data_IF_114596748498
#
_entry.id   IF_114596748498
#
_cell.length_a   1.000
_cell.length_b   1.000
_cell.length_c   1.000
_cell.angle_alpha   90.00
_cell.angle_beta   90.00
_cell.angle_gamma   90.00
#
_symmetry.space_group_name_H-M   'P 1'
#
loop_
_entity.id
_entity.type
_entity.pdbx_description
1 polymer ?
#
# COMPACT_ATOMS: atom_id res chain seq x y z
N UNK A 1 -16.24 14.02 -24.77
CA UNK A 1 -16.92 12.86 -23.86
C UNK A 1 -15.70 12.34 -23.89
N UNK A 2 -14.59 12.58 -23.02
CA UNK A 2 -13.68 10.88 -22.70
C UNK A 2 -14.09 9.89 -22.41
N UNK A 3 -14.16 9.19 -22.89
CA UNK A 3 -14.61 8.10 -22.15
C UNK A 3 -13.39 7.63 -20.74
N UNK A 4 -13.93 7.80 -19.66
CA UNK A 4 -12.94 7.93 -19.24
C UNK A 4 -13.32 6.08 -18.39
N UNK A 5 -12.18 5.07 -18.45
CA UNK A 5 -12.16 3.72 -18.74
C UNK A 5 -12.04 3.64 -17.20
N UNK A 6 -12.80 2.47 -16.70
CA UNK A 6 -12.35 2.65 -15.25
C UNK A 6 -11.01 2.28 -14.75
N UNK A 7 -10.46 2.87 -13.69
CA UNK A 7 -9.17 2.16 -13.65
C UNK A 7 -8.65 1.96 -12.53
N UNK A 8 -8.24 0.40 -12.01
CA UNK A 8 -8.09 -0.69 -11.08
C UNK A 8 -6.60 -0.43 -10.29
N UNK A 9 -6.53 0.25 -9.62
CA UNK A 9 -4.67 0.40 -9.07
C UNK A 9 -4.53 -0.49 -8.31
N UNK A 10 -3.53 -1.57 -8.66
CA UNK A 10 -3.30 -3.09 -7.90
C UNK A 10 -2.13 -3.15 -7.69
N UNK A 11 -1.53 -3.61 -6.34
CA UNK A 11 0.20 -3.61 -6.02
C UNK A 11 0.72 -4.73 -7.68
N UNK A 12 2.05 -4.73 -6.86
CA UNK A 12 2.63 -5.33 -7.70
C UNK A 12 2.58 -7.08 -7.19
N UNK A 13 2.38 -7.73 -8.21
CA UNK A 13 2.01 -9.39 -7.65
C UNK A 13 3.74 -9.74 -7.62
N UNK A 14 4.58 -9.43 -8.29
CA UNK A 14 5.95 -9.86 -8.56
C UNK A 14 6.97 -9.34 -7.41
N UNK A 15 6.39 -8.32 -6.87
CA UNK A 15 7.16 -7.75 -5.58
C UNK A 15 6.47 -8.40 -4.44
N UNK A 16 5.45 -8.05 -4.23
CA UNK A 16 4.28 -9.42 -3.28
C UNK A 16 5.46 -10.53 -3.09
N UNK A 17 5.15 -11.17 -4.11
CA UNK A 17 5.89 -12.84 -3.76
C UNK A 17 7.50 -12.87 -3.65
N UNK A 18 8.70 -11.80 -4.31
CA UNK A 18 9.55 -11.33 -3.70
C UNK A 18 9.48 -10.80 -2.01
N UNK A 19 8.54 -10.32 -1.63
CA UNK A 19 8.90 -9.75 -0.53
C UNK A 19 8.42 -11.28 0.39
N UNK A 20 7.76 -11.90 -0.06
CA UNK A 20 6.51 -13.50 0.75
C UNK A 20 8.22 -14.29 0.36
N UNK A 21 8.86 -14.24 -0.39
CA UNK A 21 9.81 -15.24 -0.58
C UNK A 21 11.39 -14.84 0.57
N UNK A 22 11.77 -13.90 0.32
CA UNK A 22 12.76 -12.88 1.10
C UNK A 22 12.28 -13.37 2.94
N UNK A 23 11.09 -12.99 2.96
CA UNK A 23 10.32 -13.75 4.67
C UNK A 23 10.51 -14.46 4.88
N UNK A 24 10.10 -15.49 3.81
CA UNK A 24 10.27 -17.36 4.20
C UNK A 24 11.83 -17.44 4.36
N UNK A 25 12.94 -16.85 3.50
CA UNK A 25 13.70 -17.33 3.65
C UNK A 25 14.20 -17.17 4.99
N UNK A 26 14.37 -15.90 5.36
CA UNK A 26 14.44 -14.88 6.46
C UNK A 26 14.25 -15.85 7.45
N UNK A 27 12.81 -16.22 7.85
CA UNK A 27 12.26 -16.66 9.21
C UNK A 27 12.91 -18.67 8.83
N UNK A 28 13.12 -19.42 8.23
CA UNK A 28 14.00 -20.53 8.28
C UNK A 28 15.04 -19.94 8.40
N UNK A 29 16.08 -19.16 8.10
CA UNK A 29 17.11 -18.73 8.75
C UNK A 29 17.48 -18.43 10.00
N UNK A 30 16.49 -17.51 10.89
CA UNK A 30 16.13 -17.23 11.82
C UNK A 30 15.73 -18.51 12.90
N UNK A 31 15.01 -19.57 12.69
CA UNK A 31 14.29 -20.42 13.48
C UNK A 31 15.49 -21.58 13.40
N UNK A 32 16.81 -21.89 11.93
CA UNK A 32 17.78 -22.70 12.33
C UNK A 32 19.00 -22.01 13.28
N UNK A 33 18.77 -20.60 12.89
CA UNK A 33 19.87 -20.19 13.98
C UNK A 33 19.30 -20.09 15.33
N UNK A 34 18.52 -19.73 15.74
CA UNK A 34 17.74 -19.82 17.01
C UNK A 34 18.13 -21.10 17.80
N UNK A 35 17.35 -22.31 16.95
CA UNK A 35 17.58 -23.92 17.71
C UNK A 35 19.14 -23.73 17.80
N UNK A 36 20.36 -23.11 17.07
CA UNK A 36 22.03 -23.60 17.37
C UNK A 36 22.11 -22.84 18.47
N UNK A 37 21.65 -21.43 18.26
CA UNK A 37 22.31 -20.68 19.57
C UNK A 37 21.31 -20.81 20.98
N UNK A 38 20.04 -21.61 21.21
CA UNK A 38 19.79 -22.46 22.01
C UNK A 38 20.52 -23.98 22.37
N UNK A 39 20.53 -24.39 21.74
CA UNK A 39 21.51 -25.58 21.71
C UNK A 39 23.18 -25.06 22.56
N UNK A 40 23.79 -23.95 22.32
CA UNK A 40 24.97 -24.08 22.73
C UNK A 40 24.48 -22.81 24.07
N UNK A 41 23.42 -22.60 24.50
CA UNK A 41 23.20 -21.99 26.02
C UNK A 41 22.79 -20.45 25.90
N UNK A 42 22.99 -20.03 25.35
CA UNK A 42 23.41 -18.08 24.91
C UNK A 42 21.21 -17.85 25.14
N UNK A 43 20.70 -18.57 25.66
CA UNK A 43 19.40 -17.69 26.12
C UNK A 43 18.58 -16.23 26.11
N UNK A 44 19.56 -15.61 26.53
CA UNK A 44 19.10 -14.26 25.71
C UNK A 44 19.16 -14.08 24.45
N UNK A 45 20.17 -14.37 23.58
CA UNK A 45 20.38 -14.42 22.35
C UNK A 45 19.22 -15.51 21.06
N UNK A 46 18.66 -16.61 22.17
CA UNK A 46 17.63 -17.31 21.63
C UNK A 46 16.23 -16.26 22.02
N UNK A 47 15.74 -15.80 22.64
CA UNK A 47 14.86 -14.70 23.10
C UNK A 47 14.66 -13.62 21.94
N UNK A 48 16.09 -13.10 21.31
CA UNK A 48 16.19 -11.90 20.11
C UNK A 48 15.52 -12.99 19.03
N UNK A 49 16.20 -13.73 18.81
CA UNK A 49 15.70 -15.19 17.88
C UNK A 49 14.42 -15.25 17.50
N UNK A 50 13.82 -15.55 18.49
CA UNK A 50 12.34 -16.08 18.58
C UNK A 50 11.62 -14.67 18.62
N UNK A 51 11.73 -13.57 18.79
CA UNK A 51 11.23 -12.63 18.23
C UNK A 51 11.68 -11.94 17.14
N UNK A 52 12.82 -11.78 16.96
CA UNK A 52 13.14 -11.77 14.99
C UNK A 52 12.01 -12.96 14.18
N UNK A 53 11.68 -14.11 14.82
CA UNK A 53 10.84 -15.16 13.92
C UNK A 53 9.40 -14.70 13.98
N UNK A 54 8.96 -14.05 15.19
CA UNK A 54 8.02 -13.56 14.98
C UNK A 54 7.50 -12.46 14.17
N UNK A 55 8.36 -11.54 14.22
CA UNK A 55 8.27 -10.56 12.77
C UNK A 55 8.03 -11.10 11.51
N UNK A 56 9.09 -11.50 11.41
CA UNK A 56 8.92 -12.21 10.08
C UNK A 56 8.14 -13.07 9.48
N UNK A 57 7.62 -13.76 10.65
CA UNK A 57 6.28 -14.87 10.21
C UNK A 57 4.85 -14.21 10.12
N UNK A 58 5.00 -12.92 10.68
CA UNK A 58 3.81 -12.25 10.39
C UNK A 58 4.25 -11.22 9.61
N UNK A 59 5.39 -10.60 9.00
CA UNK A 59 5.64 -9.95 7.84
C UNK A 59 5.32 -11.23 6.29
N UNK A 60 5.64 -12.12 6.65
CA UNK A 60 5.61 -12.72 5.22
C UNK A 60 3.67 -13.75 5.27
N UNK A 61 3.29 -13.76 6.19
CA UNK A 61 1.24 -13.88 6.41
C UNK A 61 1.09 -13.02 5.67
N UNK A 62 1.06 -11.21 6.45
CA UNK A 62 0.96 -10.40 5.89
C UNK A 62 0.62 -10.38 3.95
N UNK A 63 2.45 -10.45 3.40
CA UNK A 63 2.97 -9.87 2.09
C UNK A 63 2.12 -11.19 1.49
N UNK A 64 2.17 -12.85 2.32
CA UNK A 64 1.23 -14.01 1.18
C UNK A 64 -0.29 -13.76 0.96
N UNK A 65 -0.62 -13.57 2.24
CA UNK A 65 -2.38 -13.00 2.15
C UNK A 65 -2.94 -11.84 0.75
N UNK A 66 -2.06 -10.72 1.17
CA UNK A 66 -2.04 -9.90 -0.12
C UNK A 66 -1.74 -10.32 -1.50
N UNK A 67 -0.69 -11.15 -2.08
CA UNK A 67 -0.65 -11.56 -3.02
C UNK A 67 -1.88 -13.15 -3.60
N UNK A 68 -2.22 -13.48 -2.42
CA UNK A 68 -3.22 -14.58 -2.75
C UNK A 68 -4.83 -13.36 -2.85
N UNK A 69 -5.02 -12.78 -1.85
CA UNK A 69 -6.53 -12.15 -2.36
C UNK A 69 -6.45 -11.18 -3.22
N UNK A 70 -5.38 -10.79 -3.66
CA UNK A 70 -5.01 -9.89 -4.89
C UNK A 70 -5.85 -8.57 -5.04
N UNK A 71 -6.33 -8.19 -3.62
CA UNK A 71 -7.54 -6.92 -3.54
C UNK A 71 -6.63 -5.63 -3.97
N UNK A 72 -7.63 -4.90 -5.16
CA UNK A 72 -7.05 -3.64 -5.26
C UNK A 72 -6.99 -2.62 -4.17
N UNK A 73 -5.87 -1.85 -4.48
CA UNK A 73 -5.60 -0.88 -3.74
C UNK A 73 -6.07 0.72 -3.79
N UNK A 74 -7.35 1.23 -4.65
CA UNK A 74 -8.09 2.40 -4.99
C UNK A 74 -8.43 1.76 -6.54
N UNK A 75 -9.76 2.20 -6.41
CA UNK A 75 -10.37 1.93 -8.13
C UNK A 75 -10.85 3.30 -8.46
N UNK A 76 -10.61 3.72 -9.22
CA UNK A 76 -11.32 4.69 -10.33
C UNK A 76 -12.19 4.48 -10.88
N UNK A 77 -13.46 4.63 -10.36
CA UNK A 77 -14.55 4.80 -11.03
C UNK A 77 -14.86 6.31 -12.07
N UNK A 78 -15.92 5.79 -12.62
CA UNK A 78 -17.03 7.05 -13.34
C UNK A 78 -17.23 8.19 -12.43
N UNK A 79 -18.07 7.85 -11.09
CA UNK A 79 -18.50 9.03 -10.61
C UNK A 79 -18.13 8.90 -8.83
N UNK A 80 -17.32 7.81 -8.56
CA UNK A 80 -16.61 7.58 -7.43
C UNK A 80 -15.49 6.97 -7.53
N UNK A 81 -14.54 7.29 -6.22
CA UNK A 81 -13.40 6.35 -6.05
C UNK A 81 -13.58 5.12 -4.77
N UNK A 82 -13.43 3.95 -5.07
CA UNK A 82 -13.48 3.18 -3.85
C UNK A 82 -11.79 2.61 -3.53
N UNK A 83 -12.19 2.86 -1.99
CA UNK A 83 -11.02 2.94 -1.38
C UNK A 83 -11.07 1.47 -0.72
N UNK A 84 -10.73 0.31 -0.83
CA UNK A 84 -10.81 -0.87 0.02
C UNK A 84 -10.19 -0.96 1.01
N UNK A 85 -8.94 -0.57 1.42
CA UNK A 85 -8.45 -0.70 2.42
C UNK A 85 -9.18 0.61 3.76
N UNK A 86 -10.18 1.27 3.50
CA UNK A 86 -11.26 2.10 4.48
C UNK A 86 -12.31 1.17 5.00
N UNK A 87 -12.70 1.62 6.02
CA UNK A 87 -13.81 1.13 6.50
C UNK A 87 -15.21 1.15 5.49
N UNK A 88 -15.95 0.23 5.53
CA UNK A 88 -16.88 0.00 4.80
C UNK A 88 -17.66 1.37 4.57
N UNK A 89 -18.01 1.98 5.49
CA UNK A 89 -18.98 3.35 5.56
C UNK A 89 -17.82 4.46 4.29
N UNK A 90 -16.75 4.33 4.62
CA UNK A 90 -15.59 5.38 4.16
C UNK A 90 -15.12 4.79 2.73
N UNK A 91 -15.40 3.92 1.98
CA UNK A 91 -15.00 3.16 0.74
C UNK A 91 -15.43 3.68 -0.33
N UNK A 92 -16.20 4.02 -0.28
CA UNK A 92 -17.55 4.93 -1.76
C UNK A 92 -16.60 6.44 -1.35
N UNK A 93 -16.08 7.05 -2.03
CA UNK A 93 -16.47 8.53 -2.13
C UNK A 93 -16.05 9.09 -3.57
N UNK A 94 -17.79 9.70 -3.55
CA UNK A 94 -17.94 10.56 -4.71
C UNK A 94 -16.84 11.40 -5.24
N UNK A 95 -16.83 11.98 -6.73
CA UNK A 95 -15.97 12.91 -6.75
C UNK A 95 -16.55 14.22 -6.00
N UNK A 96 -17.78 14.50 -6.07
CA UNK A 96 -18.45 15.79 -5.69
C UNK A 96 -18.12 15.84 -4.24
N UNK A 97 -17.81 14.87 -3.31
CA UNK A 97 -17.67 15.15 -2.16
C UNK A 97 -15.91 15.17 -1.54
N UNK A 98 -15.37 14.85 -2.77
CA UNK A 98 -13.53 15.03 -2.80
C UNK A 98 -13.31 17.15 -2.99
N UNK A 99 -12.97 17.58 -1.84
CA UNK A 99 -11.81 18.69 -2.32
C UNK A 99 -10.77 19.00 -2.48
N UNK A 100 -10.08 17.83 -2.30
CA UNK A 100 -8.53 17.97 -2.28
C UNK A 100 -7.94 16.32 -2.58
N UNK A 101 -6.80 16.05 -2.99
CA UNK A 101 -6.03 14.89 -3.23
C UNK A 101 -4.76 15.32 -3.29
N UNK A 102 -4.11 14.66 -1.97
CA UNK A 102 -2.46 14.69 -2.09
C UNK A 102 -2.12 13.46 -2.38
N UNK A 103 -0.89 13.31 -3.39
CA UNK A 103 0.05 12.40 -3.75
C UNK A 103 1.31 12.49 -3.42
N UNK A 104 1.45 11.21 -2.33
CA UNK A 104 2.84 11.19 -2.10
C UNK A 104 3.54 10.91 -2.70
N UNK A 105 4.92 10.72 -3.39
CA UNK A 105 5.78 10.30 -4.23
C UNK A 105 6.92 9.79 -3.86
N UNK A 106 7.37 8.56 -3.91
CA UNK A 106 8.57 7.45 -3.19
C UNK A 106 9.25 7.08 -4.34
N UNK A 107 10.58 6.88 -4.40
CA UNK A 107 11.53 6.03 -5.16
C UNK A 107 10.55 4.72 -5.62
N UNK A 108 10.10 4.14 -4.94
CA UNK A 108 9.10 2.95 -5.24
C UNK A 108 7.42 2.60 -4.69
N UNK A 109 6.98 4.00 -4.22
CA UNK A 109 5.45 3.98 -4.06
C UNK A 109 4.84 5.12 -4.44
N UNK A 110 3.40 4.77 -4.71
CA UNK A 110 2.85 6.25 -4.62
C UNK A 110 1.84 6.02 -3.78
N UNK A 111 1.48 7.16 -2.57
CA UNK A 111 0.46 7.32 -1.32
C UNK A 111 -0.69 8.41 -2.17
N UNK A 112 -1.86 7.69 -2.33
CA UNK A 112 -2.70 8.41 -2.28
C UNK A 112 -3.92 9.52 -1.36
N UNK A 113 -3.67 9.87 -0.59
CA UNK A 113 -4.77 11.09 0.33
C UNK A 113 -5.95 11.78 0.06
N UNK A 114 -6.61 11.23 0.32
CA UNK A 114 -8.21 11.94 -0.20
C UNK A 114 -8.98 12.55 0.70
N UNK A 115 -9.14 13.81 0.77
CA UNK A 115 -10.25 15.18 1.54
C UNK A 115 -11.25 15.04 1.35
N UNK A 116 -12.17 15.23 2.18
CA UNK A 116 -13.71 15.48 1.81
C UNK A 116 -14.14 16.47 3.26
N UNK A 117 -15.68 16.67 2.42
CA UNK A 117 -16.30 17.56 3.48
C UNK A 117 -16.59 17.60 4.82
N UNK A 118 -16.05 16.27 5.17
CA UNK A 118 -16.65 15.66 6.68
C UNK A 118 -15.21 15.32 7.57
N UNK A 119 -13.97 15.88 6.99
CA UNK A 119 -12.36 15.83 7.29
C UNK A 119 -12.11 17.52 7.97
N UNK A 120 -11.99 17.35 9.28
CA UNK A 120 -12.21 18.64 9.74
C UNK A 120 -11.05 19.31 10.07
N UNK A 121 -9.63 18.29 9.93
CA UNK A 121 -7.77 18.02 10.30
C UNK A 121 -7.38 18.01 9.16
N UNK A 122 -6.35 19.03 8.83
CA UNK A 122 -5.04 18.26 8.21
C UNK A 122 -4.48 17.17 8.09
N UNK A 123 -4.74 16.52 8.97
CA UNK A 123 -4.33 14.85 9.37
C UNK A 123 -5.24 14.07 8.84
N UNK A 124 -6.70 14.63 9.17
CA UNK A 124 -7.74 14.14 8.57
C UNK A 124 -7.77 13.71 6.84
N UNK A 125 -6.63 13.79 6.48
CA UNK A 125 -6.54 12.88 5.09
C UNK A 125 -6.94 11.47 5.23
N UNK A 126 -7.94 10.72 4.41
CA UNK A 126 -8.04 9.01 4.08
C UNK A 126 -7.14 9.03 3.44
N UNK A 127 -6.57 7.95 3.98
CA UNK A 127 -5.55 7.36 3.39
C UNK A 127 -6.30 6.00 2.52
N UNK A 128 -5.96 6.13 1.41
CA UNK A 128 -6.45 5.06 -0.15
C UNK A 128 -5.08 4.04 -0.19
N UNK A 129 -3.80 4.05 0.28
CA UNK A 129 -3.19 2.98 0.10
C UNK A 129 -2.24 3.49 -0.46
N UNK A 130 -1.09 2.14 -0.48
CA UNK A 130 0.38 2.46 -0.80
C UNK A 130 0.42 1.52 -2.43
N UNK A 131 0.75 1.85 -3.70
CA UNK A 131 1.40 1.14 -4.81
C UNK A 131 2.59 0.88 -4.68
N UNK A 132 3.17 -0.03 -3.85
CA UNK A 132 4.76 -0.53 -4.19
C UNK A 132 4.67 -1.29 -5.90
N UNK A 133 5.70 -0.82 -6.36
CA UNK A 133 5.73 -0.93 -7.75
C UNK A 133 7.60 -1.06 -7.82
N UNK A 134 7.80 -1.94 -8.54
CA UNK A 134 9.56 -1.75 -9.35
C UNK A 134 9.56 -0.97 -9.82
N UNK A 135 8.73 -0.91 -10.84
CA UNK A 135 8.92 -0.20 -12.19
C UNK A 135 8.24 1.09 -12.07
N UNK A 136 9.83 2.13 -12.14
CA UNK A 136 9.53 3.75 -12.09
C UNK A 136 8.37 4.23 -13.48
N UNK A 137 8.16 3.44 -14.36
CA UNK A 137 7.13 3.75 -15.14
C UNK A 137 5.81 3.61 -14.53
N UNK A 138 5.72 2.04 -14.09
CA UNK A 138 4.19 1.88 -13.53
C UNK A 138 3.91 3.07 -12.26
N UNK A 139 4.84 3.49 -11.65
CA UNK A 139 4.38 4.74 -10.63
C UNK A 139 3.94 6.23 -11.26
N UNK A 140 4.61 5.81 -12.77
CA UNK A 140 4.71 6.99 -12.83
C UNK A 140 2.84 7.44 -13.96
N UNK A 141 2.21 5.73 -14.38
CA UNK A 141 1.63 5.70 -15.17
C UNK A 141 -0.22 5.96 -14.01
N UNK A 142 0.65 5.58 -12.93
CA UNK A 142 -0.82 5.57 -11.61
C UNK A 142 -0.83 6.95 -11.51
N UNK A 143 0.76 7.66 -11.15
CA UNK A 143 0.64 9.23 -10.58
C UNK A 143 -0.11 9.92 -11.81
N UNK A 144 -0.08 9.82 -13.07
CA UNK A 144 -0.22 10.56 -14.13
C UNK A 144 -1.90 10.29 -14.49
N UNK A 145 -2.42 9.10 -14.46
CA UNK A 145 -3.97 9.13 -14.68
C UNK A 145 -5.04 9.10 -13.69
N UNK A 146 -4.49 9.20 -12.50
CA UNK A 146 -5.15 10.10 -11.11
C UNK A 146 -5.18 11.52 -11.26
N UNK A 147 -4.19 12.12 -11.52
CA UNK A 147 -3.77 13.59 -11.92
C UNK A 147 -5.00 13.89 -12.87
N UNK A 148 -4.77 12.87 -14.13
CA UNK A 148 -5.67 13.17 -15.12
C UNK A 148 -7.21 13.38 -14.83
N UNK A 149 -7.70 12.18 -13.79
CA UNK A 149 -8.95 11.81 -13.12
C UNK A 149 -9.64 13.13 -12.72
N UNK A 150 -8.43 13.35 -11.63
CA UNK A 150 -8.75 14.34 -10.98
C UNK A 150 -9.59 15.91 -11.31
N UNK A 151 -8.39 15.98 -12.28
CA UNK A 151 -8.51 17.02 -13.36
C UNK A 151 -9.87 17.38 -13.62
N UNK A 152 -9.93 16.52 -14.38
CA UNK A 152 -11.36 16.14 -15.54
C UNK A 152 -12.62 16.21 -14.17
N UNK A 153 -12.60 16.08 -13.10
CA UNK A 153 -13.55 15.78 -11.98
C UNK A 153 -13.08 17.72 -11.08
N UNK A 154 -12.38 18.82 -11.74
CA UNK A 154 -11.68 19.85 -11.20
C UNK A 154 -11.44 19.99 -9.64
N UNK A 155 -10.88 18.89 -9.07
CA UNK A 155 -10.34 18.41 -7.88
C UNK A 155 -9.05 18.80 -7.76
N UNK A 156 -8.70 19.67 -7.25
CA UNK A 156 -7.40 20.02 -6.61
C UNK A 156 -6.17 18.95 -6.03
N UNK A 157 -5.04 18.86 -6.68
CA UNK A 157 -4.29 17.77 -7.10
C UNK A 157 -2.74 18.53 -6.26
N UNK A 158 -2.47 17.79 -5.17
CA UNK A 158 -1.40 18.51 -4.58
C UNK A 158 -0.35 16.78 -4.68
N UNK A 159 0.90 17.60 -5.95
CA UNK A 159 1.92 16.36 -5.49
C UNK A 159 3.35 16.04 -5.22
N UNK A 160 3.36 15.64 -3.93
CA UNK A 160 4.67 15.72 -3.18
C UNK A 160 6.01 14.69 -3.42
N UNK A 161 6.76 15.17 -3.54
CA UNK A 161 8.21 13.69 -3.60
C UNK A 161 9.07 14.39 -2.77
N UNK A 162 8.54 12.69 -2.06
CA UNK A 162 9.51 12.22 -0.68
C UNK A 162 10.85 11.95 -1.19
N UNK A 163 12.11 12.99 -0.70
CA UNK A 163 13.32 12.66 -1.05
C UNK A 163 13.81 10.41 -0.45
#
# INVERSE_FOLDING_TARGET
MLDMKEYIVREDRGKLLLYTLLHLCLTIFLMLLTIYVYGTGHFLLAFFGITGLWFSVKAMCRYGFRLVKNTPVCEFKRDEVILPALPKEQRHMKYRDIRAVKILRSSSSVKLFFSGDHVTHPSGWQYAGAVYLFQRKKLNDVQKYAMDCLHTHHISCEVVQKA
#
